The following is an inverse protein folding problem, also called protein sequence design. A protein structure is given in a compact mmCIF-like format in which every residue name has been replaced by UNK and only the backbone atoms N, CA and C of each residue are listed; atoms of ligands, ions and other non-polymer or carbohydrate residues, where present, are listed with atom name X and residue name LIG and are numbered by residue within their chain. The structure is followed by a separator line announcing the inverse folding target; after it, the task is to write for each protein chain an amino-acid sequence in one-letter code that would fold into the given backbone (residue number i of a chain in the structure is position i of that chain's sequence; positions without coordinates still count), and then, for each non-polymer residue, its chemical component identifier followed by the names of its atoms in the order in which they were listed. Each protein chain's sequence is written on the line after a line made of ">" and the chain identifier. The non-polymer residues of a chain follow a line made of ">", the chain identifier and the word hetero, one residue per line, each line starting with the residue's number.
data_IF_582966732526
#
_entry.id   IF_582966732526
#
_cell.length_a   1.000
_cell.length_b   1.000
_cell.length_c   1.000
_cell.angle_alpha   90.00
_cell.angle_beta   90.00
_cell.angle_gamma   90.00
#
_symmetry.space_group_name_H-M   'P 1'
#
loop_
_entity.id
_entity.type
_entity.pdbx_description
1 polymer ?
#
# COMPACT_ATOMS: atom_id res chain seq x y z
N UNK A 1 28.66 -9.25 -26.61
CA UNK A 1 28.23 -8.05 -25.07
C UNK A 1 27.43 -7.90 -24.95
N UNK A 2 26.34 -8.40 -24.24
CA UNK A 2 25.30 -7.68 -23.61
C UNK A 2 25.11 -6.59 -23.17
N UNK A 3 25.31 -5.62 -23.87
CA UNK A 3 23.89 -4.28 -23.04
C UNK A 3 23.52 -4.26 -22.11
N UNK A 4 24.16 -3.99 -21.12
CA UNK A 4 23.91 -3.65 -19.82
C UNK A 4 23.16 -2.50 -19.77
N UNK A 5 21.44 -2.65 -19.96
CA UNK A 5 20.42 -1.46 -20.03
C UNK A 5 21.06 -1.02 -18.37
N UNK A 6 21.16 0.09 -18.53
CA UNK A 6 21.72 1.28 -17.50
C UNK A 6 20.55 1.50 -16.84
N UNK A 7 20.50 0.65 -15.41
CA UNK A 7 19.54 1.05 -14.32
C UNK A 7 17.28 1.36 -15.24
N UNK A 8 16.82 1.37 -14.33
CA UNK A 8 15.13 1.31 -14.40
C UNK A 8 15.14 2.58 -14.23
N UNK A 9 13.76 3.32 -14.69
CA UNK A 9 13.74 4.54 -14.41
C UNK A 9 12.08 4.18 -14.08
N UNK A 10 11.90 4.33 -13.18
CA UNK A 10 10.65 4.50 -12.48
C UNK A 10 10.13 5.25 -11.25
N UNK A 11 8.96 5.70 -11.23
CA UNK A 11 8.41 6.69 -10.07
C UNK A 11 8.52 5.53 -8.70
N UNK A 12 8.99 6.15 -7.67
CA UNK A 12 8.93 5.92 -6.06
C UNK A 12 8.16 5.25 -5.87
N UNK A 13 6.17 5.38 -6.21
CA UNK A 13 5.46 4.62 -5.23
C UNK A 13 5.33 3.18 -5.97
N UNK A 14 5.88 2.59 -7.36
CA UNK A 14 5.53 1.43 -7.52
C UNK A 14 6.89 0.45 -6.47
N UNK A 15 7.91 1.54 -6.50
CA UNK A 15 9.03 0.83 -5.90
C UNK A 15 8.53 0.53 -4.50
N UNK A 16 7.98 1.83 -3.73
CA UNK A 16 7.91 1.15 -2.51
C UNK A 16 6.74 0.54 -2.34
N UNK A 17 5.82 0.65 -3.11
CA UNK A 17 4.38 -0.61 -3.20
C UNK A 17 4.83 -2.38 -3.56
N UNK A 18 5.73 -2.53 -4.23
CA UNK A 18 6.57 -3.59 -4.22
C UNK A 18 7.38 -3.97 -2.73
N UNK A 19 8.29 -3.36 -2.02
CA UNK A 19 8.92 -3.18 -1.05
C UNK A 19 7.95 -3.91 0.11
N UNK A 20 6.89 -3.37 0.06
CA UNK A 20 6.17 -3.19 1.29
C UNK A 20 5.48 -4.33 0.86
N UNK A 21 5.03 -5.24 -0.50
CA UNK A 21 4.22 -6.31 -0.29
C UNK A 21 5.09 -7.37 -0.07
N UNK A 22 6.57 -7.31 -0.35
CA UNK A 22 7.27 -8.59 -0.17
C UNK A 22 7.74 -8.63 1.21
N UNK A 23 7.85 -7.08 1.95
CA UNK A 23 7.82 -7.67 3.35
C UNK A 23 6.65 -7.89 3.92
N UNK A 24 5.44 -7.92 3.30
CA UNK A 24 4.24 -8.44 4.36
C UNK A 24 3.99 -9.73 3.93
N UNK A 25 4.79 -10.17 2.76
CA UNK A 25 4.41 -11.71 2.17
C UNK A 25 5.73 -12.49 3.28
N UNK A 26 6.89 -11.66 3.17
CA UNK A 26 7.79 -12.25 4.50
C UNK A 26 6.76 -12.64 6.06
N UNK A 27 6.38 -11.58 6.20
CA UNK A 27 5.58 -11.75 8.13
C UNK A 27 3.91 -12.23 7.40
N UNK A 28 4.07 -13.01 6.35
CA UNK A 28 2.92 -14.23 6.60
C UNK A 28 1.73 -13.99 6.13
N UNK A 29 1.36 -12.15 6.05
CA UNK A 29 0.49 -12.21 4.31
C UNK A 29 0.55 -13.35 3.13
N UNK A 30 -0.71 -13.06 2.66
CA UNK A 30 -1.08 -13.29 0.79
C UNK A 30 -0.90 -12.75 0.02
N UNK A 31 -0.18 -12.74 -1.29
CA UNK A 31 0.39 -11.91 -2.22
C UNK A 31 -0.98 -10.96 -2.26
N UNK A 32 -2.23 -11.42 -2.40
CA UNK A 32 -3.41 -10.44 -2.44
C UNK A 32 -3.12 -9.23 -1.46
N UNK A 33 -3.05 -9.81 -0.44
CA UNK A 33 -3.27 -8.99 1.02
C UNK A 33 -2.02 -8.65 0.71
N UNK A 34 -0.98 -8.54 0.54
CA UNK A 34 0.27 -8.08 0.64
C UNK A 34 0.48 -6.74 -0.31
N UNK A 35 0.06 -6.82 -1.22
CA UNK A 35 -0.24 -5.89 -2.67
C UNK A 35 -1.06 -4.73 -2.50
N UNK A 36 -2.07 -5.25 -1.40
CA UNK A 36 -3.22 -4.15 -1.06
C UNK A 36 -2.69 -3.37 0.02
N UNK A 37 -1.64 -4.05 0.61
CA UNK A 37 -1.09 -3.12 2.23
C UNK A 37 0.03 -2.38 1.77
N UNK A 38 0.95 -2.89 0.69
CA UNK A 38 2.14 -2.11 -0.37
C UNK A 38 1.75 -0.89 -1.09
N UNK A 39 0.22 -1.02 -1.47
CA UNK A 39 -0.24 -0.03 -2.18
C UNK A 39 -0.89 1.05 -0.71
N UNK A 40 -0.98 0.79 -0.10
CA UNK A 40 -1.92 1.55 1.16
C UNK A 40 -0.62 2.10 1.71
N UNK A 41 0.71 1.45 2.15
CA UNK A 41 2.25 2.24 2.48
C UNK A 41 2.38 3.15 0.95
N UNK A 42 1.80 3.01 0.34
CA UNK A 42 3.13 4.17 -0.79
C UNK A 42 1.93 4.95 -0.43
N UNK A 43 0.45 5.01 -0.76
CA UNK A 43 -0.63 5.89 -0.90
C UNK A 43 -0.22 7.12 0.45
N UNK A 44 -0.20 6.28 1.33
CA UNK A 44 -0.07 7.49 2.42
C UNK A 44 1.12 8.33 2.75
N UNK A 45 2.47 7.34 2.45
CA UNK A 45 3.10 8.11 2.03
C UNK A 45 3.61 9.69 0.66
N UNK A 46 2.37 9.26 -0.58
CA UNK A 46 2.09 10.03 -1.34
C UNK A 46 1.39 11.28 -0.58
N UNK A 47 0.41 11.04 0.00
CA UNK A 47 -0.44 12.27 0.78
C UNK A 47 0.14 12.92 1.88
N UNK A 48 0.90 12.14 2.59
CA UNK A 48 2.49 12.95 3.37
C UNK A 48 2.80 14.45 2.82
N UNK A 49 3.54 13.71 1.55
CA UNK A 49 4.05 14.29 0.75
C UNK A 49 3.48 15.48 0.19
N UNK A 50 2.11 15.12 -0.58
CA UNK A 50 0.89 16.49 -0.81
C UNK A 50 0.81 17.77 -0.25
N UNK A 51 0.30 17.24 1.57
CA UNK A 51 0.42 17.81 2.40
C UNK A 51 1.78 18.59 3.10
N UNK A 52 2.72 18.20 3.33
CA UNK A 52 4.22 18.98 3.43
C UNK A 52 4.59 20.15 1.72
N UNK A 53 3.60 19.52 0.60
CA UNK A 53 3.85 20.74 -0.13
C UNK A 53 2.90 21.55 -0.54
N UNK A 54 2.11 21.19 0.38
CA UNK A 54 0.62 22.35 0.54
C UNK A 54 -0.62 22.31 -1.17
N UNK A 55 -0.27 21.25 -1.60
CA UNK A 55 -0.84 20.58 -2.85
C UNK A 55 -2.16 20.52 -2.25
N UNK A 56 -2.73 19.57 -1.36
CA UNK A 56 -3.76 18.90 -0.68
C UNK A 56 -4.66 19.80 -0.36
N UNK A 57 -5.48 20.15 -1.20
CA UNK A 57 -6.70 20.75 -0.49
C UNK A 57 -7.57 20.05 0.76
N UNK A 58 -7.65 20.79 1.83
CA UNK A 58 -8.69 20.61 2.63
C UNK A 58 -10.11 20.10 2.23
N UNK A 59 -10.81 19.35 1.08
CA UNK A 59 -11.56 19.18 0.46
C UNK A 59 -12.38 18.70 1.73
N UNK A 60 -12.72 19.12 2.80
CA UNK A 60 -14.07 18.80 4.11
C UNK A 60 -14.23 20.16 4.72
N UNK A 61 -15.71 20.53 4.66
CA UNK A 61 -16.16 21.97 5.09
C UNK A 61 -15.87 21.57 7.02
N UNK A 62 -15.17 21.90 7.49
CA UNK A 62 -15.44 21.47 9.36
C UNK A 62 -16.82 21.99 9.56
N UNK A 63 -17.66 21.98 9.29
CA UNK A 63 -19.20 21.76 9.42
C UNK A 63 -19.86 20.40 9.47
N UNK A 64 -19.60 19.80 8.45
CA UNK A 64 -19.92 18.44 8.09
C UNK A 64 -19.64 16.99 8.72
N UNK A 65 -18.35 17.34 9.30
CA UNK A 65 -17.64 16.70 9.89
C UNK A 65 -17.82 16.11 11.29
N UNK A 66 -18.52 16.63 12.10
CA UNK A 66 -18.49 16.68 13.60
C UNK A 66 -20.08 15.74 13.55
N UNK A 67 -20.72 15.85 12.91
CA UNK A 67 -22.19 15.35 12.62
C UNK A 67 -22.13 13.77 11.87
N UNK A 68 -21.19 14.13 10.54
CA UNK A 68 -21.07 12.50 10.11
C UNK A 68 -20.07 11.86 10.99
N UNK A 69 -18.84 12.52 11.54
CA UNK A 69 -18.23 11.86 12.31
C UNK A 69 -18.85 10.94 13.53
N UNK A 70 -20.21 11.38 14.21
CA UNK A 70 -21.08 11.15 15.35
C UNK A 70 -21.32 9.92 14.63
N UNK A 71 -22.34 10.30 13.20
CA UNK A 71 -23.11 9.02 12.71
C UNK A 71 -22.04 7.59 12.16
N UNK A 72 -20.93 8.10 11.69
CA UNK A 72 -20.06 7.02 11.61
C UNK A 72 -19.36 6.37 12.76
N UNK A 73 -19.43 7.10 13.73
CA UNK A 73 -18.80 6.71 15.18
C UNK A 73 -19.68 5.43 15.67
N UNK A 74 -21.51 5.91 15.38
CA UNK A 74 -22.18 4.85 16.32
C UNK A 74 -22.38 3.80 14.74
N UNK A 75 -22.24 3.53 13.38
CA UNK A 75 -22.50 2.90 12.67
C UNK A 75 -21.10 2.09 12.83
N UNK A 76 -19.83 2.01 13.43
CA UNK A 76 -18.70 1.43 13.24
C UNK A 76 -18.88 0.82 14.61
N UNK A 77 -19.62 -0.66 14.22
CA UNK A 77 -19.40 -1.87 15.49
C UNK A 77 -18.42 -2.50 15.74
N UNK A 78 -17.46 -2.12 14.91
CA UNK A 78 -15.95 -2.75 15.17
C UNK A 78 -14.88 -1.29 14.70
N UNK A 79 -14.00 -1.44 15.59
CA UNK A 79 -12.67 -0.61 15.24
C UNK A 79 -12.46 -1.10 13.89
N UNK A 80 -11.88 -0.15 12.88
CA UNK A 80 -11.10 -1.23 11.67
C UNK A 80 -9.87 -1.45 12.62
N UNK A 81 -10.20 -3.00 12.27
CA UNK A 81 -8.55 -3.50 12.43
C UNK A 81 -7.43 -3.21 11.91
N UNK A 82 -5.99 -2.72 12.00
CA UNK A 82 -4.69 -2.35 11.33
C UNK A 82 -3.75 -3.45 11.21
N UNK A 83 -3.20 -3.20 9.98
CA UNK A 83 -2.01 -4.03 10.39
C UNK A 83 -0.66 -3.15 10.34
N UNK A 84 0.52 -3.28 11.07
CA UNK A 84 1.40 -2.47 11.59
C UNK A 84 2.44 -2.68 10.44
N UNK A 85 2.95 -2.25 9.63
CA UNK A 85 3.47 -2.17 8.06
C UNK A 85 4.95 -1.38 7.96
N UNK A 86 5.87 -1.31 7.46
CA UNK A 86 6.98 -0.30 7.57
C UNK A 86 6.90 0.85 8.57
N UNK A 87 6.85 0.80 9.51
CA UNK A 87 6.91 1.90 10.57
C UNK A 87 5.40 3.02 10.79
N UNK A 88 4.16 2.23 9.68
CA UNK A 88 2.61 2.69 9.84
C UNK A 88 1.88 1.71 10.12
N UNK A 89 0.52 2.32 10.78
CA UNK A 89 -0.74 1.29 10.59
C UNK A 89 -1.51 1.57 9.72
N UNK A 90 -1.59 0.35 8.91
CA UNK A 90 -2.28 0.31 7.69
C UNK A 90 -3.99 -0.14 7.78
N UNK A 91 -5.12 0.90 8.09
CA UNK A 91 -6.57 0.51 7.78
C UNK A 91 -6.65 -0.90 7.32
N UNK A 92 -7.72 -2.19 7.51
CA UNK A 92 -7.74 -3.01 6.79
C UNK A 92 -9.32 -4.06 7.58
N UNK A 93 -9.80 -4.51 6.38
CA UNK A 93 -10.70 -5.54 6.41
C UNK A 93 -10.66 -7.13 6.24
N UNK A 94 -11.32 -7.99 6.87
CA UNK A 94 -11.22 -9.22 6.57
C UNK A 94 -12.37 -9.91 5.90
N UNK A 95 -12.08 -10.33 4.44
CA UNK A 95 -12.27 -10.52 3.53
C UNK A 95 -12.35 -11.71 2.97
N UNK A 96 -13.10 -12.90 2.84
CA UNK A 96 -13.36 -14.08 2.87
C UNK A 96 -11.95 -15.46 3.68
N UNK A 97 -11.64 -14.86 4.23
CA UNK A 97 -10.29 -14.97 5.32
C UNK A 97 -9.23 -14.88 4.90
N UNK A 98 -8.90 -13.82 4.43
CA UNK A 98 -8.09 -12.68 4.27
C UNK A 98 -7.48 -11.05 4.22
N UNK A 99 -6.83 -10.65 4.50
CA UNK A 99 -6.53 -9.24 4.69
C UNK A 99 -6.58 -8.73 3.33
N UNK A 100 -7.70 -7.65 3.78
CA UNK A 100 -7.11 -6.91 2.66
C UNK A 100 -7.46 -4.86 3.25
N UNK A 101 -6.08 -4.37 2.51
CA UNK A 101 -6.02 -2.84 2.65
C UNK A 101 -7.10 -1.90 2.83
N UNK A 102 -7.44 -1.15 3.44
CA UNK A 102 -8.95 -0.35 2.55
C UNK A 102 -8.52 1.18 2.00
N UNK A 103 -9.12 1.24 0.71
CA UNK A 103 -8.90 2.13 0.47
C UNK A 103 -10.55 3.17 0.32
N UNK A 104 -10.23 4.48 0.76
CA UNK A 104 -11.84 5.23 0.98
C UNK A 104 -12.85 4.11 1.33
N UNK A 105 -12.49 3.74 2.62
CA UNK A 105 -13.40 2.99 3.42
C UNK A 105 -13.83 1.53 2.52
N UNK A 106 -13.19 1.34 1.45
CA UNK A 106 -13.90 -0.20 0.81
C UNK A 106 -12.45 -0.71 0.37
N UNK A 107 -12.52 -2.02 0.83
CA UNK A 107 -11.99 -3.12 0.06
C UNK A 107 -10.76 -2.80 -0.87
N UNK A 108 -9.43 -2.78 -0.88
CA UNK A 108 -8.69 -2.58 -2.11
C UNK A 108 -8.46 -3.74 -2.93
N UNK A 109 -8.79 -3.52 -4.45
CA UNK A 109 -8.59 -4.65 -5.43
C UNK A 109 -7.47 -4.96 -5.52
N UNK A 110 -6.91 -6.36 -4.88
CA UNK A 110 -5.51 -6.52 -5.41
C UNK A 110 -4.92 -6.54 -6.86
N UNK A 111 -6.00 -6.95 -8.14
CA UNK A 111 -6.00 -6.91 -9.37
C UNK A 111 -5.48 -5.41 -9.42
N UNK A 112 -5.97 -4.32 -9.08
CA UNK A 112 -5.51 -3.02 -9.63
C UNK A 112 -3.96 -2.71 -8.83
N UNK A 113 -4.06 -3.20 -8.00
CA UNK A 113 -2.70 -3.05 -7.07
C UNK A 113 -1.24 -3.25 -8.42
N UNK A 114 -1.53 -5.20 -8.24
CA UNK A 114 -0.78 -5.58 -8.83
C UNK A 114 -0.40 -5.24 -10.31
N UNK A 115 -1.64 -4.94 -10.88
CA UNK A 115 -1.48 -4.36 -12.39
C UNK A 115 -1.08 -3.09 -12.51
N UNK A 116 -0.85 -2.61 -10.95
CA UNK A 116 -0.23 -1.14 -11.04
C UNK A 116 1.23 -1.41 -11.07
N UNK A 117 1.62 -2.05 -10.13
CA UNK A 117 3.10 -2.61 -10.12
C UNK A 117 3.79 -3.16 -11.38
N UNK A 118 2.70 -3.65 -12.06
CA UNK A 118 3.33 -4.66 -13.45
C UNK A 118 3.42 -3.70 -14.67
N UNK A 119 2.51 -2.08 -14.26
CA UNK A 119 2.43 -1.43 -15.81
C UNK A 119 4.02 -0.64 -15.09
N UNK A 120 4.38 -0.71 -14.53
CA UNK A 120 5.30 0.45 -13.73
C UNK A 120 6.73 -0.28 -13.94
N UNK A 121 7.43 -1.69 -13.97
CA UNK A 121 7.82 -1.97 -13.76
C UNK A 121 8.41 -2.99 -15.27
N UNK A 122 7.15 -2.87 -15.81
CA UNK A 122 7.06 -3.85 -17.20
C UNK A 122 7.89 -5.16 -17.20
N UNK A 123 8.53 -5.32 -18.55
CA UNK A 123 9.70 -6.41 -17.96
C UNK A 123 10.41 -7.08 -16.76
N UNK A 124 11.03 -5.82 -16.36
CA UNK A 124 11.91 -5.52 -14.83
C UNK A 124 11.55 -6.18 -13.77
N UNK A 125 9.75 -6.29 -13.90
CA UNK A 125 9.29 -6.47 -13.06
C UNK A 125 9.97 -8.37 -12.25
N UNK A 126 9.82 -9.24 -12.17
CA UNK A 126 10.27 -10.25 -11.97
C UNK A 126 12.09 -10.25 -11.50
N UNK A 127 12.99 -9.61 -12.51
CA UNK A 127 14.17 -9.12 -12.19
C UNK A 127 14.23 -8.05 -10.11
N UNK A 128 13.29 -7.26 -10.55
CA UNK A 128 13.11 -6.48 -9.20
C UNK A 128 12.49 -7.06 -7.92
N UNK A 129 11.70 -7.58 -8.23
CA UNK A 129 10.61 -8.60 -7.16
C UNK A 129 11.87 -9.44 -6.51
N UNK A 130 12.60 -10.05 -7.25
CA UNK A 130 13.75 -11.13 -6.87
C UNK A 130 14.40 -10.25 -6.28
N UNK A 131 15.23 -9.45 -6.73
CA UNK A 131 16.26 -8.75 -5.59
C UNK A 131 15.77 -8.27 -4.37
N UNK A 132 14.37 -7.59 -4.34
CA UNK A 132 13.71 -7.18 -3.15
C UNK A 132 13.64 -8.51 -2.34
N UNK A 133 13.28 -9.77 -2.82
CA UNK A 133 13.07 -10.78 -2.00
C UNK A 133 14.17 -11.25 -1.02
N UNK A 134 15.02 -11.56 -2.03
CA UNK A 134 16.60 -11.12 -1.60
C UNK A 134 16.98 -10.53 -0.07
N UNK A 135 17.08 -9.34 -0.94
CA UNK A 135 16.96 -8.55 0.66
C UNK A 135 16.46 -8.92 1.62
N UNK A 136 15.19 -8.79 1.40
CA UNK A 136 14.57 -9.45 2.72
C UNK A 136 14.82 -10.32 3.31
N UNK A 137 15.00 -11.39 2.23
CA UNK A 137 15.74 -12.68 3.34
C UNK A 137 16.91 -12.74 3.97
N UNK A 138 17.68 -11.35 3.91
CA UNK A 138 18.70 -11.56 4.65
C UNK A 138 18.54 -10.97 6.30
N UNK A 139 17.46 -10.75 6.64
CA UNK A 139 17.23 -10.45 7.63
C UNK A 139 16.08 -10.83 8.44
N UNK A 140 15.87 -11.04 9.84
CA UNK A 140 14.56 -11.79 10.59
C UNK A 140 13.54 -11.77 9.75
N UNK A 141 12.15 -12.18 9.84
CA UNK A 141 10.81 -11.46 9.78
C UNK A 141 10.56 -10.83 10.59
#
# INVERSE_FOLDING_TARGET
>A
MAETKDGIRVNRAPVLTLWAAVVAERLGYDRDAAITLGRAVAGSSARVKAKALGIAEDHREVGDLRDEARKLQKERTHAPKAVHLLGRDVPVVEEKGSVRALDHDKPAAPKAAAGYVERAFGEDLPAVRHAMEELARSMEP
#
